data_IF_136485380863
#
_entry.id   IF_136485380863
#
_cell.length_a   1.000
_cell.length_b   1.000
_cell.length_c   1.000
_cell.angle_alpha   90.00
_cell.angle_beta   90.00
_cell.angle_gamma   90.00
#
_symmetry.space_group_name_H-M   'P 1'
#
loop_
_entity.id
_entity.type
_entity.pdbx_description
1 polymer ?
#
# COMPACT_ATOMS: atom_id res chain seq x y z
N UNK A 1 -24.20 -50.28 35.47
CA UNK A 1 -24.07 -49.62 34.24
C UNK A 1 -22.80 -48.86 33.57
N UNK A 2 -22.16 -49.43 32.70
CA UNK A 2 -20.92 -48.82 32.32
C UNK A 2 -20.87 -48.64 30.90
N UNK A 3 -20.98 -47.53 30.31
CA UNK A 3 -20.91 -47.09 29.10
C UNK A 3 -19.94 -46.51 28.43
N UNK A 4 -19.39 -47.57 27.55
CA UNK A 4 -18.37 -47.59 27.12
C UNK A 4 -18.61 -46.56 25.68
N UNK A 5 -17.75 -45.58 25.98
CA UNK A 5 -17.64 -44.82 24.59
C UNK A 5 -16.51 -45.06 23.29
N UNK A 6 -16.83 -45.36 21.95
CA UNK A 6 -16.26 -45.83 21.11
C UNK A 6 -14.97 -44.78 20.57
N UNK A 7 -13.68 -44.36 20.70
CA UNK A 7 -13.14 -43.47 19.95
C UNK A 7 -12.90 -44.40 18.37
N UNK A 8 -13.40 -43.68 17.76
CA UNK A 8 -13.15 -43.50 16.06
C UNK A 8 -11.54 -42.99 15.60
N UNK A 9 -10.77 -43.53 15.44
CA UNK A 9 -9.84 -43.35 14.57
C UNK A 9 -9.73 -42.71 13.27
N UNK A 10 -10.05 -41.70 12.57
CA UNK A 10 -9.99 -41.11 11.53
C UNK A 10 -9.02 -41.53 10.75
N UNK A 11 -8.42 -41.93 10.17
CA UNK A 11 -6.63 -42.62 9.46
C UNK A 11 -6.78 -41.04 8.17
N UNK A 12 -5.49 -40.14 8.91
CA UNK A 12 -5.50 -39.47 7.98
C UNK A 12 -4.39 -39.76 6.54
N UNK A 13 -4.82 -39.84 5.07
CA UNK A 13 -4.10 -40.60 4.65
C UNK A 13 -3.69 -39.26 3.58
N UNK A 14 -2.30 -39.37 3.86
CA UNK A 14 -1.75 -38.19 3.45
C UNK A 14 -1.16 -38.63 1.73
N UNK A 15 -1.78 -37.78 0.90
CA UNK A 15 -1.11 -37.75 -0.40
C UNK A 15 -0.38 -36.64 -0.50
N UNK A 16 0.93 -37.17 -1.00
CA UNK A 16 1.59 -36.78 -1.53
C UNK A 16 1.39 -36.38 -2.77
N UNK A 17 1.14 -35.13 -3.16
CA UNK A 17 1.83 -33.98 -4.25
C UNK A 17 2.85 -33.91 -4.52
N UNK A 18 3.11 -33.38 -5.60
CA UNK A 18 5.13 -32.87 -5.74
C UNK A 18 5.31 -31.35 -5.82
N UNK A 19 5.98 -30.76 -5.01
CA UNK A 19 6.46 -29.75 -5.19
C UNK A 19 6.27 -28.40 -5.58
N UNK A 20 5.19 -27.61 -5.06
CA UNK A 20 4.49 -26.18 -4.95
C UNK A 20 4.83 -25.86 -3.81
N UNK A 21 5.09 -24.98 -3.10
CA UNK A 21 5.60 -24.18 -2.27
C UNK A 21 3.74 -23.54 -1.76
N UNK A 22 3.43 -24.66 -0.68
CA UNK A 22 2.32 -24.43 -0.21
C UNK A 22 2.73 -23.73 1.53
N UNK A 23 2.61 -22.77 1.89
CA UNK A 23 2.92 -21.39 3.06
C UNK A 23 1.42 -21.82 3.53
N UNK A 24 0.96 -23.03 4.57
CA UNK A 24 -0.16 -23.25 5.89
C UNK A 24 0.23 -22.28 6.43
N UNK A 25 -0.66 -21.07 6.67
CA UNK A 25 -0.63 -20.53 8.45
C UNK A 25 -1.93 -21.08 8.97
N UNK A 26 -1.66 -21.75 9.82
CA UNK A 26 -2.83 -22.02 11.03
C UNK A 26 -2.92 -20.80 11.57
N UNK A 27 -4.25 -20.57 12.00
CA UNK A 27 -4.53 -19.29 12.98
C UNK A 27 -6.04 -20.30 13.20
N UNK A 28 -5.64 -20.68 14.65
CA UNK A 28 -6.85 -20.48 15.17
C UNK A 28 -8.39 -20.23 15.08
N UNK A 29 -9.04 -20.80 14.71
CA UNK A 29 -10.32 -20.16 14.56
C UNK A 29 -11.19 -19.64 13.79
N UNK A 30 -10.78 -19.81 12.38
CA UNK A 30 -11.34 -19.64 11.23
C UNK A 30 -10.81 -20.60 9.84
N UNK A 31 -11.54 -21.68 8.96
CA UNK A 31 -11.07 -22.46 7.94
C UNK A 31 -11.34 -21.19 6.78
N UNK A 32 -10.03 -21.03 6.64
CA UNK A 32 -10.25 -19.93 5.23
C UNK A 32 -8.96 -20.76 4.26
N UNK A 33 -10.18 -20.86 3.30
CA UNK A 33 -10.42 -22.02 1.66
C UNK A 33 -8.82 -20.97 1.14
N UNK A 34 -7.60 -21.90 1.37
CA UNK A 34 -6.81 -21.05 0.09
C UNK A 34 -7.27 -21.52 -1.28
N UNK A 35 -7.94 -20.35 -1.80
CA UNK A 35 -7.91 -19.75 -3.12
C UNK A 35 -6.05 -19.85 -3.10
N UNK A 36 -5.14 -20.47 -4.20
CA UNK A 36 -3.94 -20.34 -4.85
C UNK A 36 -4.14 -19.17 -5.97
N UNK A 37 -3.32 -17.98 -5.36
CA UNK A 37 -2.75 -16.73 -5.97
C UNK A 37 -1.61 -17.65 -7.19
N UNK A 38 -2.01 -17.60 -8.45
CA UNK A 38 -0.97 -17.27 -9.78
C UNK A 38 -0.30 -16.10 -9.89
N UNK A 39 0.76 -16.30 -9.03
CA UNK A 39 1.63 -15.04 -9.29
C UNK A 39 2.28 -15.12 -10.75
N UNK A 40 2.53 -13.98 -11.42
CA UNK A 40 2.49 -14.05 -12.67
C UNK A 40 4.33 -13.77 -13.07
N UNK A 41 4.89 -14.00 -11.67
CA UNK A 41 6.44 -13.93 -11.84
C UNK A 41 6.89 -15.86 -11.40
N UNK A 42 5.83 -16.61 -11.76
CA UNK A 42 6.31 -17.92 -10.85
C UNK A 42 7.43 -18.54 -11.96
N UNK A 43 6.77 -18.32 -13.44
CA UNK A 43 6.97 -19.37 -14.20
C UNK A 43 8.46 -18.33 -15.71
N UNK A 44 8.93 -17.14 -14.96
CA UNK A 44 9.83 -16.76 -15.89
C UNK A 44 11.48 -16.80 -15.41
N UNK A 45 12.05 -17.83 -16.02
CA UNK A 45 13.72 -17.81 -15.59
C UNK A 45 14.53 -16.67 -16.12
N UNK A 46 13.96 -15.67 -17.06
CA UNK A 46 14.58 -14.46 -17.00
C UNK A 46 14.57 -13.10 -16.67
N UNK A 47 13.56 -13.18 -15.71
CA UNK A 47 12.85 -11.76 -14.93
C UNK A 47 13.53 -11.54 -13.59
N UNK A 48 14.76 -10.27 -13.54
CA UNK A 48 15.04 -10.00 -12.20
C UNK A 48 14.13 -9.94 -11.04
N UNK A 49 14.78 -10.95 -10.22
CA UNK A 49 13.57 -10.74 -8.77
C UNK A 49 13.49 -10.03 -7.99
N UNK A 50 14.30 -8.36 -8.16
CA UNK A 50 13.81 -7.47 -7.97
C UNK A 50 12.70 -6.78 -8.17
N UNK A 51 12.44 -7.61 -9.61
CA UNK A 51 11.31 -6.63 -10.75
C UNK A 51 9.88 -7.30 -10.02
N UNK A 52 9.92 -7.96 -9.23
CA UNK A 52 8.44 -8.59 -8.90
C UNK A 52 8.08 -8.05 -7.54
N UNK A 53 6.74 -7.42 -7.63
CA UNK A 53 6.35 -6.56 -6.02
C UNK A 53 5.96 -7.58 -5.11
N UNK A 54 7.07 -6.77 -3.93
CA UNK A 54 7.12 -7.80 -2.53
C UNK A 54 5.60 -7.25 -1.75
N UNK A 55 5.14 -8.17 -0.92
CA UNK A 55 4.20 -8.10 -0.34
C UNK A 55 4.44 -7.04 0.97
N UNK A 56 3.03 -5.95 0.84
CA UNK A 56 3.25 -4.82 1.65
C UNK A 56 2.69 -5.24 3.16
N UNK A 57 3.31 -5.26 4.05
CA UNK A 57 2.86 -5.17 5.12
C UNK A 57 2.43 -3.93 5.95
N UNK A 58 0.56 -3.90 5.79
CA UNK A 58 -0.11 -2.39 6.44
C UNK A 58 -0.73 -2.85 7.61
N UNK A 59 -0.17 -2.10 8.86
CA UNK A 59 -0.32 -2.96 10.22
C UNK A 59 -0.27 -4.40 10.06
N UNK A 60 -0.91 -5.19 11.07
CA UNK A 60 -0.35 -6.62 11.25
C UNK A 60 -1.39 -7.40 9.84
N UNK A 61 -1.62 -6.68 8.84
CA UNK A 61 -2.26 -7.50 7.33
C UNK A 61 -1.01 -7.49 6.59
N UNK A 62 -0.76 -8.71 5.96
CA UNK A 62 -0.01 -8.81 4.79
C UNK A 62 -0.96 -7.95 3.76
N UNK A 63 -1.07 -6.81 2.90
CA UNK A 63 -1.97 -6.77 1.67
C UNK A 63 -0.87 -6.96 0.54
N UNK A 64 -1.74 -8.13 -0.11
CA UNK A 64 -1.13 -8.12 -1.45
C UNK A 64 -1.25 -6.56 -2.12
N UNK A 65 0.25 -6.23 -3.16
CA UNK A 65 -0.36 -5.13 -3.92
C UNK A 65 -1.03 -5.64 -4.60
N UNK A 66 -1.80 -6.61 -5.75
CA UNK A 66 -2.53 -7.05 -6.31
C UNK A 66 -3.93 -6.85 -6.09
N UNK A 67 -4.32 -7.11 -4.76
CA UNK A 67 -5.58 -6.92 -4.25
C UNK A 67 -5.99 -5.73 -3.86
N UNK A 68 -5.35 -4.68 -3.89
CA UNK A 68 -5.38 -3.05 -3.83
C UNK A 68 -6.60 -2.50 -5.28
N UNK A 69 -7.37 -2.15 -5.23
CA UNK A 69 -8.65 -1.94 -6.09
C UNK A 69 -8.41 -0.77 -6.90
N UNK A 70 -7.06 -0.53 -7.66
CA UNK A 70 -6.90 0.75 -8.33
C UNK A 70 -8.52 1.22 -9.55
N UNK A 71 -8.42 2.36 -9.69
CA UNK A 71 -9.21 2.33 -10.75
C UNK A 71 -8.65 2.18 -12.61
N UNK A 72 -7.33 2.19 -12.02
CA UNK A 72 -6.34 2.24 -13.34
C UNK A 72 -5.14 1.27 -12.73
N UNK A 73 -4.43 0.00 -13.80
CA UNK A 73 -3.40 -0.25 -13.19
C UNK A 73 -2.27 0.66 -12.72
N UNK A 74 -2.01 1.96 -13.15
CA UNK A 74 -0.73 3.31 -12.73
C UNK A 74 -1.27 3.55 -11.31
N UNK A 75 -2.53 3.40 -10.73
CA UNK A 75 -2.63 3.93 -9.47
C UNK A 75 -2.26 3.01 -8.17
N UNK A 76 -2.45 1.84 -8.64
CA UNK A 76 -2.04 0.26 -7.69
C UNK A 76 -0.34 0.37 -7.96
N UNK A 77 0.26 0.74 -8.94
CA UNK A 77 1.99 0.65 -9.31
C UNK A 77 2.31 1.66 -8.49
N UNK A 78 1.81 2.94 -8.28
CA UNK A 78 2.04 3.96 -7.45
C UNK A 78 1.99 3.98 -5.85
N UNK A 79 0.77 3.47 -5.17
CA UNK A 79 0.44 2.99 -4.11
C UNK A 79 1.64 1.56 -3.51
N UNK A 80 1.94 0.73 -4.83
CA UNK A 80 2.51 -0.28 -4.34
C UNK A 80 4.06 0.24 -3.76
N UNK A 81 4.32 1.18 -4.81
CA UNK A 81 6.03 1.52 -4.86
C UNK A 81 6.17 2.55 -3.63
N UNK A 82 4.96 3.38 -3.10
CA UNK A 82 4.67 4.07 -1.91
C UNK A 82 4.89 3.21 -0.49
N UNK A 83 4.37 2.12 -0.35
CA UNK A 83 4.27 0.76 0.59
C UNK A 83 4.99 0.34 0.61
N UNK A 84 6.05 0.10 -0.33
CA UNK A 84 7.47 -0.93 -0.51
C UNK A 84 8.42 0.32 -0.15
N UNK A 85 8.76 2.03 -0.30
CA UNK A 85 9.40 2.24 0.28
C UNK A 85 9.10 2.60 2.00
N UNK A 86 8.02 3.07 2.14
CA UNK A 86 7.44 2.60 3.68
C UNK A 86 8.31 1.40 4.44
N UNK A 87 8.09 0.09 3.78
CA UNK A 87 8.39 -1.06 4.73
C UNK A 87 9.56 -1.47 4.45
N UNK A 88 10.27 -0.61 3.50
CA UNK A 88 11.75 -0.79 3.14
C UNK A 88 12.65 0.09 4.82
N UNK A 89 11.86 0.95 4.95
CA UNK A 89 12.36 1.75 6.17
C UNK A 89 13.24 2.98 5.43
N UNK A 90 12.36 3.25 4.58
CA UNK A 90 12.89 4.86 3.79
C UNK A 90 12.80 5.91 4.56
N UNK A 91 13.96 7.02 4.99
CA UNK A 91 13.85 8.60 5.22
C UNK A 91 13.56 9.33 5.21
N UNK A 92 12.88 10.18 5.63
CA UNK A 92 12.92 11.59 5.77
C UNK A 92 14.03 12.77 5.93
N UNK A 93 14.36 13.16 4.72
CA UNK A 93 15.13 13.82 4.20
C UNK A 93 14.93 14.79 2.73
N UNK A 94 15.03 16.17 3.60
CA UNK A 94 14.28 17.42 2.62
C UNK A 94 15.16 17.60 1.18
N UNK A 95 14.67 17.68 0.30
CA UNK A 95 14.74 17.37 -0.81
C UNK A 95 14.82 16.13 -1.79
N UNK A 96 14.47 14.89 -0.77
CA UNK A 96 14.74 13.78 -1.13
C UNK A 96 13.48 13.30 -2.09
N UNK A 97 14.05 12.73 -3.09
CA UNK A 97 12.95 12.20 -3.92
C UNK A 97 13.55 10.83 -4.42
N UNK A 98 13.55 9.72 -3.27
CA UNK A 98 13.99 8.36 -3.30
C UNK A 98 15.55 7.86 -3.62
N UNK A 99 15.50 6.27 -4.24
CA UNK A 99 14.66 5.53 -3.60
C UNK A 99 14.65 4.96 -2.02
N UNK A 100 15.57 5.87 -1.11
CA UNK A 100 15.78 5.46 0.25
C UNK A 100 15.25 6.88 0.98
N UNK A 101 15.44 8.03 0.58
CA UNK A 101 15.24 9.23 1.11
C UNK A 101 14.55 10.15 0.47
N UNK A 102 13.85 10.61 1.39
CA UNK A 102 12.50 11.02 0.64
C UNK A 102 11.87 12.70 1.34
N UNK A 103 11.58 13.53 1.33
CA UNK A 103 10.01 14.75 1.39
C UNK A 103 9.18 14.13 1.01
N UNK A 104 8.02 15.05 1.24
CA UNK A 104 6.55 14.47 0.80
C UNK A 104 6.05 14.66 -0.31
N UNK A 105 6.96 16.00 -1.18
CA UNK A 105 6.73 15.43 -2.81
C UNK A 105 7.68 14.57 -3.21
N UNK A 106 8.64 14.37 -3.00
CA UNK A 106 10.05 13.20 -3.29
C UNK A 106 9.02 11.85 -3.47
N UNK A 107 8.25 11.52 -2.35
CA UNK A 107 7.38 10.06 -2.20
C UNK A 107 6.58 10.02 -3.29
N UNK A 108 5.57 11.14 -2.68
CA UNK A 108 4.60 11.14 -4.09
C UNK A 108 5.32 10.86 -5.37
N UNK A 109 6.15 12.20 -6.07
CA UNK A 109 6.87 11.61 -6.92
C UNK A 109 7.35 10.62 -7.64
N UNK A 110 8.12 9.98 -6.35
CA UNK A 110 8.73 8.61 -6.84
C UNK A 110 7.53 7.74 -7.07
N UNK A 111 6.61 7.67 -5.93
CA UNK A 111 5.63 6.63 -5.85
C UNK A 111 4.89 6.71 -7.78
N UNK A 112 4.13 7.67 -8.20
CA UNK A 112 4.15 7.83 -9.44
C UNK A 112 4.83 7.71 -11.02
N UNK A 113 6.06 7.91 -10.68
CA UNK A 113 7.07 7.74 -11.39
C UNK A 113 7.46 6.35 -11.76
N UNK A 114 7.54 5.51 -10.43
CA UNK A 114 7.06 3.69 -10.89
C UNK A 114 6.03 3.41 -12.08
N UNK A 115 5.16 4.00 -11.54
CA UNK A 115 3.96 3.90 -12.41
C UNK A 115 3.66 4.59 -13.79
N UNK A 116 4.92 5.03 -14.24
CA UNK A 116 5.11 5.63 -15.54
C UNK A 116 4.45 7.12 -15.73
N UNK A 117 4.07 7.68 -14.70
CA UNK A 117 3.56 9.28 -14.47
C UNK A 117 4.63 10.13 -13.46
N UNK A 118 5.19 11.11 -14.67
CA UNK A 118 5.92 12.21 -14.05
C UNK A 118 5.32 13.21 -13.45
N UNK A 119 5.12 13.30 -11.86
CA UNK A 119 5.13 14.84 -11.18
C UNK A 119 5.98 14.74 -11.13
N UNK A 120 5.86 16.52 -10.97
CA UNK A 120 7.23 17.70 -10.42
C UNK A 120 7.15 17.20 -8.82
N UNK A 121 8.97 17.34 -8.23
CA UNK A 121 9.14 17.48 -7.29
C UNK A 121 8.79 18.59 -6.12
N UNK A 122 7.56 18.86 -6.38
CA UNK A 122 7.22 19.83 -5.61
C UNK A 122 5.75 20.46 -5.23
N UNK A 123 5.29 20.29 -3.99
CA UNK A 123 3.89 19.71 -3.26
C UNK A 123 3.28 20.69 -4.00
N UNK A 124 3.36 22.19 -3.97
CA UNK A 124 2.12 22.92 -5.23
C UNK A 124 1.90 22.64 -6.43
N UNK A 125 3.11 22.38 -7.27
CA UNK A 125 3.03 21.76 -9.05
C UNK A 125 2.47 20.94 -9.05
N UNK A 126 2.50 19.81 -7.96
CA UNK A 126 1.38 18.28 -8.08
C UNK A 126 0.30 18.54 -7.21
N UNK A 127 -0.42 19.79 -7.03
CA UNK A 127 -1.31 20.21 -6.86
C UNK A 127 -2.12 20.87 -8.33
N UNK A 128 -1.64 21.40 -9.36
CA UNK A 128 -1.90 22.02 -10.31
C UNK A 128 -1.86 20.33 -11.33
N UNK A 129 -0.88 19.25 -11.37
CA UNK A 129 -0.80 18.35 -12.06
C UNK A 129 -1.98 17.38 -11.36
N UNK A 130 -3.13 17.27 -10.82
CA UNK A 130 -3.66 16.81 -10.14
C UNK A 130 -5.57 17.55 -10.35
N UNK A 131 -6.27 17.02 -10.73
CA UNK A 131 -8.37 17.16 -10.83
C UNK A 131 -8.49 17.03 -9.30
N UNK A 132 -9.34 18.72 -9.07
CA UNK A 132 -9.47 18.33 -7.90
C UNK A 132 -10.92 17.23 -7.71
N UNK A 133 -11.01 16.66 -6.71
CA UNK A 133 -11.87 15.68 -6.27
C UNK A 133 -12.37 16.05 -4.81
N UNK A 134 -14.01 15.26 -4.97
CA UNK A 134 -14.34 15.76 -3.57
C UNK A 134 -13.83 14.44 -2.87
N UNK A 135 -13.92 14.70 -1.00
CA UNK A 135 -13.46 13.34 -0.22
C UNK A 135 -14.32 12.15 -0.54
N UNK A 136 -15.71 12.33 -0.88
CA UNK A 136 -16.31 11.13 -1.22
C UNK A 136 -16.18 10.58 -2.58
N UNK A 137 -15.35 11.13 -3.67
CA UNK A 137 -14.56 10.21 -4.76
C UNK A 137 -13.36 9.58 -4.42
N UNK A 138 -12.94 10.14 -3.00
CA UNK A 138 -10.97 9.75 -3.17
C UNK A 138 -11.00 8.03 -3.15
N UNK A 139 -9.72 7.71 -3.82
CA UNK A 139 -9.64 6.47 -4.10
C UNK A 139 -7.99 6.48 -3.96
N UNK A 140 -7.36 5.03 -3.77
CA UNK A 140 -5.92 4.67 -3.60
C UNK A 140 -5.03 5.34 -4.94
N UNK A 141 -4.45 6.12 -4.57
CA UNK A 141 -3.77 6.81 -6.05
C UNK A 141 -3.77 8.25 -5.37
N UNK A 142 -4.94 8.53 -5.18
CA UNK A 142 -5.37 10.36 -5.22
C UNK A 142 -4.43 10.57 -4.09
N UNK A 143 -3.75 12.02 -4.52
CA UNK A 143 -3.08 12.47 -3.87
C UNK A 143 -3.76 13.71 -2.58
N UNK A 144 -3.05 13.61 -1.09
CA UNK A 144 -4.31 14.72 0.12
C UNK A 144 -2.94 15.94 -0.06
N UNK A 145 -3.47 16.84 0.00
CA UNK A 145 -2.52 18.30 0.17
C UNK A 145 -3.12 19.17 1.25
N UNK A 146 -2.36 19.54 2.13
CA UNK A 146 -2.19 20.17 3.75
C UNK A 146 -1.44 21.74 2.92
N UNK A 147 -2.43 23.06 2.71
CA UNK A 147 -1.73 23.85 2.37
C UNK A 147 -2.12 25.33 3.31
N UNK A 148 -3.05 25.17 4.54
CA UNK A 148 -3.80 26.00 5.37
C UNK A 148 -3.21 26.14 6.50
N UNK A 149 -1.52 25.35 6.67
CA UNK A 149 -0.81 25.78 7.93
C UNK A 149 0.66 26.34 7.63
N UNK A 150 1.12 26.81 8.86
CA UNK A 150 2.62 27.02 8.33
C UNK A 150 3.67 26.44 7.31
N UNK A 151 3.05 24.65 7.13
CA UNK A 151 4.06 24.03 5.93
C UNK A 151 3.14 23.71 5.31
N UNK A 152 3.79 23.72 4.19
CA UNK A 152 3.24 22.90 2.89
C UNK A 152 2.99 21.23 2.51
N UNK A 153 2.27 20.48 2.70
CA UNK A 153 2.47 19.14 3.04
C UNK A 153 1.69 18.43 1.29
N UNK A 154 1.93 16.92 1.43
CA UNK A 154 1.55 16.51 0.23
C UNK A 154 1.58 14.61 0.33
N UNK A 155 0.89 14.01 0.57
CA UNK A 155 0.68 12.46 0.75
C UNK A 155 -0.07 12.02 -0.48
N UNK A 156 0.57 10.32 -0.48
CA UNK A 156 -0.52 9.97 -1.07
C UNK A 156 -1.54 8.73 -0.39
N UNK A 157 -2.72 8.45 -0.94
CA UNK A 157 -3.97 7.82 -0.65
C UNK A 157 -3.44 5.94 -0.77
N UNK A 158 -3.59 5.29 0.18
CA UNK A 158 -3.41 3.87 -0.16
C UNK A 158 -4.41 3.24 0.21
N UNK A 159 -5.50 3.20 0.74
CA UNK A 159 -6.80 2.64 1.17
C UNK A 159 -7.92 3.56 1.53
N UNK A 160 -9.01 3.00 0.67
CA UNK A 160 -10.65 3.75 1.47
C UNK A 160 -10.90 2.75 2.38
N UNK A 161 -11.79 2.82 3.14
CA UNK A 161 -12.48 1.73 3.80
C UNK A 161 -13.72 2.14 4.45
N UNK A 162 -14.97 2.31 3.63
CA UNK A 162 -15.87 3.69 4.02
C UNK A 162 -15.70 4.66 4.32
N UNK A 163 -15.67 5.55 5.30
CA UNK A 163 -15.26 6.82 5.83
C UNK A 163 -13.67 6.60 6.14
N UNK A 164 -13.35 5.86 6.71
CA UNK A 164 -11.67 5.79 7.39
C UNK A 164 -10.85 5.85 5.26
N UNK A 165 -9.74 6.59 5.21
CA UNK A 165 -8.90 7.12 4.48
C UNK A 165 -7.60 6.41 4.71
N UNK A 166 -6.61 5.43 4.47
CA UNK A 166 -5.22 5.54 5.21
C UNK A 166 -4.24 6.16 3.85
N UNK A 167 -2.90 6.75 4.27
CA UNK A 167 -2.22 7.46 3.24
C UNK A 167 -0.30 6.89 3.90
N UNK A 168 0.42 7.18 2.73
CA UNK A 168 1.80 7.12 3.19
C UNK A 168 1.84 8.13 3.18
N UNK A 169 3.26 8.63 4.24
CA UNK A 169 3.51 10.03 3.78
C UNK A 169 5.11 10.47 3.94
N UNK A 170 6.13 11.02 3.56
CA UNK A 170 7.20 11.52 4.50
C UNK A 170 7.05 12.87 5.20
N UNK A 171 7.13 12.52 6.12
CA UNK A 171 6.25 13.21 7.15
C UNK A 171 6.64 14.34 7.85
N UNK A 172 8.40 14.50 8.66
CA UNK A 172 8.66 15.09 9.11
C UNK A 172 10.77 14.11 9.75
N UNK A 173 11.30 15.03 9.64
CA UNK A 173 12.83 14.25 10.24
C UNK A 173 12.39 13.57 11.37
N UNK A 174 11.34 13.83 12.66
CA UNK A 174 11.19 12.98 13.72
C UNK A 174 10.04 11.80 13.44
N UNK A 175 9.18 11.91 12.68
CA UNK A 175 8.29 10.90 11.87
C UNK A 175 8.75 10.00 11.23
N UNK A 176 9.75 10.32 10.38
CA UNK A 176 9.94 9.59 8.85
C UNK A 176 9.25 9.17 8.07
N UNK A 177 9.35 8.40 7.24
CA UNK A 177 8.16 7.95 6.13
C UNK A 177 7.34 6.86 7.14
N UNK A 178 5.96 7.05 6.79
CA UNK A 178 4.91 5.97 7.27
C UNK A 178 3.81 6.05 6.60
N UNK A 179 3.02 5.55 7.06
CA UNK A 179 1.54 4.58 7.19
C UNK A 179 0.56 5.39 8.31
N UNK A 180 -0.15 5.98 8.04
CA UNK A 180 -1.62 6.44 8.96
C UNK A 180 -3.10 6.55 8.37
N UNK A 181 -3.53 6.27 9.98
CA UNK A 181 -5.20 7.47 8.86
C UNK A 181 -5.16 8.73 9.36
N UNK A 182 -5.97 9.12 7.63
CA UNK A 182 -6.24 10.47 7.69
C UNK A 182 -7.30 10.93 8.88
N UNK A 183 -6.74 11.87 9.79
CA UNK A 183 -7.69 12.62 10.82
C UNK A 183 -6.97 12.76 11.95
N UNK A 184 -7.37 13.62 12.64
CA UNK A 184 -7.12 14.90 13.89
C UNK A 184 -7.22 16.08 14.14
N UNK A 185 -6.38 16.70 14.69
CA UNK A 185 -6.79 17.42 14.71
C UNK A 185 -6.00 18.74 13.78
N UNK A 186 -4.58 17.95 13.48
CA UNK A 186 -3.80 18.52 12.02
C UNK A 186 -3.81 18.68 10.96
N UNK A 187 -4.88 17.80 10.44
CA UNK A 187 -5.58 17.09 9.17
C UNK A 187 -6.65 17.97 9.47
N UNK A 188 -7.56 18.40 10.37
CA UNK A 188 -8.82 18.92 10.39
C UNK A 188 -8.46 20.38 10.24
N UNK A 189 -7.25 21.00 10.68
CA UNK A 189 -6.78 22.84 10.73
C UNK A 189 -6.22 22.91 9.22
N UNK A 190 -5.25 22.11 8.82
CA UNK A 190 -4.63 22.55 7.50
C UNK A 190 -4.56 21.60 6.57
N UNK A 191 -6.23 20.80 6.25
CA UNK A 191 -6.03 19.66 4.90
C UNK A 191 -7.15 20.75 3.89
N UNK A 192 -6.71 21.22 2.96
CA UNK A 192 -6.89 21.65 1.86
C UNK A 192 -7.79 20.78 0.83
N UNK A 193 -7.28 19.67 0.44
CA UNK A 193 -8.02 18.88 -0.12
C UNK A 193 -7.77 17.91 -0.74
N UNK A 194 -8.20 16.72 -2.05
CA UNK A 194 -7.76 15.71 -2.79
C UNK A 194 -7.63 15.93 -4.22
N UNK A 195 -6.45 15.30 -4.41
CA UNK A 195 -6.24 15.50 -6.04
C UNK A 195 -6.03 14.17 -6.85
N UNK A 196 -6.88 13.87 -8.33
CA UNK A 196 -6.51 13.07 -8.93
C UNK A 196 -5.76 13.33 -9.75
N UNK A 197 -3.89 12.57 -9.64
CA UNK A 197 -3.36 12.19 -10.83
C UNK A 197 -3.88 12.09 -12.22
N UNK A 198 -3.95 13.16 -13.15
CA UNK A 198 -4.45 12.95 -14.65
C UNK A 198 -3.32 12.45 -15.74
N UNK A 199 -3.54 11.74 -16.60
CA UNK A 199 -2.64 11.49 -17.63
C UNK A 199 -2.52 12.75 -18.21
N UNK A 200 -1.14 13.32 -18.77
CA UNK A 200 -1.28 14.26 -19.63
C UNK A 200 -1.52 13.60 -21.36
#
# INVERSE_FOLDING_TARGET
>A
MKRNVALSLIGLSVLLLPTGCVASLAVAGAAVTATSISTPCANSTTVNPEACPQPVVVGAVLVDPATIPAPDGQAAVAVAAALTAVGRGGRYVAEGNGPVDFDCSGLTSYAWRQAGVSLVDYSYTQRAQTRDIPRSMVQPGDLVFWFGGPEHHVAIVTAVEGSQISIAEAANPEAGIRTRLLGGNWDEAYLTGFGRVFRA
#
